data_IF_573246580593
#
_entry.id   IF_573246580593
#
_cell.length_a   1.000
_cell.length_b   1.000
_cell.length_c   1.000
_cell.angle_alpha   90.00
_cell.angle_beta   90.00
_cell.angle_gamma   90.00
#
_symmetry.space_group_name_H-M   'P 1'
#
loop_
_entity.id
_entity.type
_entity.pdbx_description
1 polymer ?
#
# COMPACT_ATOMS: atom_id res chain seq x y z
N UNK A 1 -11.53 33.42 4.08
CA UNK A 1 -11.85 31.80 2.91
C UNK A 1 -11.76 30.76 3.75
N UNK A 2 -12.60 29.62 3.05
CA UNK A 2 -12.96 28.67 3.44
C UNK A 2 -12.02 27.60 3.07
N UNK A 3 -11.50 26.67 3.42
CA UNK A 3 -10.59 25.19 2.86
C UNK A 3 -11.69 24.50 2.65
N UNK A 4 -11.44 23.39 1.62
CA UNK A 4 -11.81 22.24 1.03
C UNK A 4 -12.34 21.34 2.29
N UNK A 5 -14.00 21.17 2.17
CA UNK A 5 -14.46 20.14 3.22
C UNK A 5 -13.97 19.10 3.14
N UNK A 6 -13.42 18.92 1.79
CA UNK A 6 -12.30 17.13 2.15
C UNK A 6 -11.78 17.22 3.70
N UNK A 7 -10.87 17.96 3.87
CA UNK A 7 -9.80 18.55 4.67
C UNK A 7 -10.46 17.65 5.90
N UNK A 8 -11.84 17.50 6.22
CA UNK A 8 -12.89 17.59 7.44
C UNK A 8 -12.93 15.98 7.62
N UNK A 9 -12.56 15.38 6.57
CA UNK A 9 -12.61 14.01 6.39
C UNK A 9 -11.43 13.24 6.39
N UNK A 10 -10.60 13.89 7.06
CA UNK A 10 -9.21 13.14 7.01
C UNK A 10 -8.85 13.60 8.64
N UNK A 11 -8.23 11.99 9.48
CA UNK A 11 -7.95 12.46 10.76
C UNK A 11 -6.36 12.43 10.51
N UNK A 12 -5.74 13.50 11.88
CA UNK A 12 -4.06 12.98 11.59
C UNK A 12 -4.27 12.06 12.26
N UNK A 13 -2.96 11.05 11.12
CA UNK A 13 -2.50 9.33 11.74
C UNK A 13 -2.15 9.48 13.20
N UNK A 14 -2.75 8.48 13.62
CA UNK A 14 -2.01 8.26 15.24
C UNK A 14 -0.66 8.37 15.42
N UNK A 15 -0.09 7.39 14.47
CA UNK A 15 1.44 6.95 14.46
C UNK A 15 2.22 8.20 14.37
N UNK A 16 2.01 9.14 13.38
CA UNK A 16 2.59 10.60 13.29
C UNK A 16 2.15 11.14 14.87
N UNK A 17 1.23 11.44 15.39
CA UNK A 17 1.17 11.83 16.74
C UNK A 17 2.24 11.40 17.99
N UNK A 18 2.02 9.96 17.63
CA UNK A 18 3.01 9.03 18.93
C UNK A 18 4.41 9.23 18.48
N UNK A 19 5.02 9.54 17.42
CA UNK A 19 6.44 9.85 16.78
C UNK A 19 6.67 11.44 17.20
N UNK A 20 5.71 12.35 17.12
CA UNK A 20 5.83 13.76 17.88
C UNK A 20 6.39 13.85 19.12
N UNK A 21 5.16 13.14 19.80
CA UNK A 21 5.47 12.90 21.55
C UNK A 21 6.24 12.19 21.62
N UNK A 22 6.97 11.36 20.94
CA UNK A 22 8.29 10.86 21.64
C UNK A 22 9.15 11.90 21.60
N UNK A 23 9.26 12.15 20.13
CA UNK A 23 10.72 13.89 20.04
C UNK A 23 9.97 14.65 20.80
N UNK A 24 9.38 15.24 21.44
CA UNK A 24 9.01 16.20 22.39
C UNK A 24 9.87 15.56 23.72
N UNK A 25 9.03 14.57 24.18
CA UNK A 25 9.61 13.79 25.35
C UNK A 25 11.12 13.58 25.21
N UNK A 26 11.51 13.31 24.30
CA UNK A 26 13.25 12.96 24.60
C UNK A 26 13.78 14.74 24.36
N UNK A 27 13.37 15.49 23.59
CA UNK A 27 13.57 16.96 24.09
C UNK A 27 14.21 17.75 25.53
N UNK A 28 12.96 17.13 26.37
CA UNK A 28 12.68 17.34 27.47
C UNK A 28 13.22 15.97 28.35
N UNK A 29 14.49 15.62 27.94
CA UNK A 29 15.91 15.13 28.41
C UNK A 29 15.09 13.56 29.16
N UNK A 30 13.73 13.55 28.80
CA UNK A 30 13.40 11.86 28.81
C UNK A 30 13.75 10.81 28.02
N UNK A 31 14.31 9.64 28.69
CA UNK A 31 14.97 8.48 28.46
C UNK A 31 13.36 7.71 27.96
N UNK A 32 13.70 7.57 26.10
CA UNK A 32 12.22 7.24 25.38
C UNK A 32 12.28 6.01 24.81
N UNK A 33 11.92 5.35 24.90
CA UNK A 33 12.24 3.52 23.77
C UNK A 33 11.05 3.80 22.63
N UNK A 34 11.38 4.25 21.81
CA UNK A 34 10.23 4.39 20.57
C UNK A 34 10.41 3.65 19.84
N UNK A 35 8.99 3.08 20.05
CA UNK A 35 8.34 1.76 18.83
C UNK A 35 6.95 2.35 17.76
N UNK A 36 6.96 3.74 17.73
CA UNK A 36 5.86 4.30 16.91
C UNK A 36 6.08 4.29 15.39
N UNK A 37 7.14 4.12 15.09
CA UNK A 37 7.68 4.33 13.69
C UNK A 37 8.64 2.61 13.32
N UNK A 38 8.19 2.18 11.98
CA UNK A 38 9.19 1.20 11.88
C UNK A 38 10.13 1.49 10.40
N UNK A 39 11.18 1.14 10.78
CA UNK A 39 12.09 1.70 9.58
C UNK A 39 13.60 0.81 9.32
N UNK A 40 14.03 0.29 8.65
CA UNK A 40 15.27 -0.40 8.48
C UNK A 40 16.19 -0.16 9.44
N UNK A 41 16.80 -0.58 9.96
CA UNK A 41 18.35 0.00 11.05
C UNK A 41 19.68 0.01 9.77
N UNK A 42 19.58 -0.80 8.91
CA UNK A 42 20.25 -0.85 7.65
C UNK A 42 20.27 0.27 6.81
N UNK A 43 21.86 1.25 6.59
CA UNK A 43 21.69 2.17 5.89
C UNK A 43 21.95 1.09 4.31
N UNK A 44 21.55 2.66 3.26
CA UNK A 44 21.28 2.22 2.19
C UNK A 44 22.54 1.95 2.02
N UNK A 45 22.43 0.53 0.69
CA UNK A 45 23.82 -0.31 0.66
C UNK A 45 24.86 0.58 -0.40
N UNK A 46 26.06 0.23 -0.27
CA UNK A 46 26.82 1.59 -0.95
C UNK A 46 26.85 1.32 -2.79
N UNK A 47 26.58 0.37 -2.77
CA UNK A 47 26.78 0.31 -4.60
C UNK A 47 25.78 0.82 -5.22
N UNK A 48 24.17 0.93 -4.07
CA UNK A 48 23.32 2.05 -4.56
C UNK A 48 23.32 3.60 -4.26
N UNK A 49 24.30 3.94 -3.06
CA UNK A 49 24.32 5.05 -2.84
C UNK A 49 25.17 5.96 -4.22
N UNK A 50 26.64 5.04 -4.43
CA UNK A 50 27.19 5.27 -5.75
C UNK A 50 26.38 5.30 -7.16
N UNK A 51 25.53 4.52 -7.15
CA UNK A 51 24.39 4.32 -8.70
C UNK A 51 23.93 6.26 -8.35
N UNK A 52 23.35 5.95 -7.18
CA UNK A 52 22.87 7.80 -7.41
C UNK A 52 23.35 8.89 -7.28
N UNK A 53 24.68 9.26 -6.95
CA UNK A 53 25.91 9.69 -6.95
C UNK A 53 26.32 9.79 -8.27
N UNK A 54 25.92 8.86 -9.26
CA UNK A 54 26.13 8.94 -10.43
C UNK A 54 25.34 9.32 -11.52
N UNK A 55 24.03 8.98 -11.25
CA UNK A 55 23.28 9.56 -11.61
C UNK A 55 23.26 11.37 -11.68
N UNK A 56 23.10 11.87 -10.54
CA UNK A 56 23.24 13.38 -10.74
C UNK A 56 24.87 13.63 -11.29
N UNK A 57 25.82 13.26 -11.16
CA UNK A 57 27.14 13.41 -12.05
C UNK A 57 27.00 13.48 -13.14
N UNK A 58 26.25 12.43 -13.85
CA UNK A 58 25.65 12.14 -15.57
C UNK A 58 24.07 13.35 -15.66
N UNK A 59 23.78 14.22 -14.79
CA UNK A 59 22.56 15.07 -15.04
C UNK A 59 21.61 14.45 -15.35
N UNK A 60 20.97 13.00 -14.55
CA UNK A 60 19.71 13.15 -14.91
C UNK A 60 18.72 13.25 -14.05
N UNK A 61 18.82 15.12 -14.12
CA UNK A 61 17.62 16.00 -13.67
C UNK A 61 16.83 16.38 -14.35
N UNK A 62 16.30 15.79 -15.95
CA UNK A 62 15.67 16.30 -16.70
C UNK A 62 14.52 15.31 -16.59
N UNK A 63 12.91 15.87 -17.12
CA UNK A 63 12.17 15.61 -17.02
C UNK A 63 11.97 13.58 -17.65
N UNK A 64 11.21 13.07 -16.94
CA UNK A 64 11.15 11.53 -17.35
C UNK A 64 9.85 11.17 -17.82
N UNK A 65 9.93 10.04 -18.79
CA UNK A 65 9.21 9.64 -19.34
C UNK A 65 7.77 9.36 -18.18
N UNK A 66 6.32 9.39 -18.32
CA UNK A 66 5.22 9.39 -17.08
C UNK A 66 5.36 8.23 -16.50
N UNK A 67 5.58 7.06 -17.16
CA UNK A 67 5.69 5.78 -16.69
C UNK A 67 7.16 5.66 -15.56
N UNK A 68 8.11 6.10 -16.03
CA UNK A 68 9.08 6.06 -15.68
C UNK A 68 10.01 5.53 -16.66
N UNK A 69 11.34 5.52 -16.88
CA UNK A 69 12.41 5.25 -17.39
C UNK A 69 12.25 3.59 -17.97
N UNK A 70 12.73 3.45 -19.03
CA UNK A 70 12.32 2.38 -20.14
C UNK A 70 12.97 1.10 -19.50
N UNK A 71 14.24 1.59 -19.45
CA UNK A 71 14.99 0.49 -18.69
C UNK A 71 15.12 0.15 -17.12
N UNK A 72 14.15 1.01 -16.39
CA UNK A 72 14.14 0.69 -15.25
C UNK A 72 12.69 -0.12 -15.17
N UNK A 73 11.62 0.04 -15.81
CA UNK A 73 10.83 -0.75 -16.12
C UNK A 73 10.75 -2.07 -16.14
N UNK A 74 11.84 -2.13 -17.75
CA UNK A 74 12.80 -3.52 -17.82
C UNK A 74 13.05 -4.20 -17.16
N UNK A 75 13.89 -3.83 -15.59
CA UNK A 75 14.54 -4.64 -14.69
C UNK A 75 13.74 -5.22 -13.78
N UNK A 76 12.16 -3.68 -13.68
CA UNK A 76 11.64 -4.90 -12.74
C UNK A 76 10.51 -5.72 -13.48
N UNK A 77 10.71 -6.36 -14.38
CA UNK A 77 10.17 -7.41 -15.55
C UNK A 77 10.78 -8.08 -15.28
N UNK A 78 11.88 -7.85 -15.42
CA UNK A 78 13.01 -9.11 -15.40
C UNK A 78 13.05 -10.01 -13.69
N UNK A 79 13.24 -8.58 -12.80
CA UNK A 79 12.78 -9.30 -11.20
C UNK A 79 11.60 -10.45 -11.29
N UNK A 80 10.63 -9.50 -11.64
CA UNK A 80 9.43 -10.36 -11.15
C UNK A 80 9.22 -11.32 -11.98
N UNK A 81 10.06 -11.87 -13.38
CA UNK A 81 9.66 -13.21 -14.04
C UNK A 81 11.07 -13.86 -13.33
N UNK A 82 12.25 -13.31 -12.69
CA UNK A 82 13.34 -13.87 -11.80
C UNK A 82 12.15 -14.88 -10.44
N UNK A 83 12.37 -13.96 -9.91
CA UNK A 83 11.75 -14.19 -8.33
C UNK A 83 10.55 -14.43 -8.41
N UNK A 84 9.38 -14.03 -8.87
CA UNK A 84 7.87 -14.28 -8.70
C UNK A 84 7.58 -15.38 -9.66
N UNK A 85 7.78 -16.03 -10.93
CA UNK A 85 7.46 -16.33 -11.93
C UNK A 85 7.00 -15.98 -13.02
N UNK A 86 6.87 -14.42 -12.78
CA UNK A 86 5.38 -13.25 -13.31
C UNK A 86 5.80 -12.95 -14.73
N UNK A 87 5.29 -12.69 -15.60
CA UNK A 87 5.34 -12.37 -16.46
C UNK A 87 4.89 -11.01 -17.24
N UNK A 88 5.32 -10.05 -16.99
CA UNK A 88 4.79 -8.91 -17.59
C UNK A 88 5.63 -7.93 -18.51
N UNK A 89 5.10 -7.28 -19.42
CA UNK A 89 6.18 -6.34 -20.41
C UNK A 89 5.81 -4.96 -19.50
N UNK A 90 6.92 -3.86 -20.20
CA UNK A 90 6.80 -2.93 -19.57
C UNK A 90 5.84 -1.84 -19.53
N UNK A 91 5.43 -1.96 -20.64
CA UNK A 91 3.78 -1.53 -20.52
C UNK A 91 2.84 -1.53 -19.05
N UNK A 92 2.57 -3.00 -18.49
CA UNK A 92 2.43 -2.83 -17.26
C UNK A 92 3.24 -2.46 -16.16
N UNK A 93 3.92 -1.52 -16.05
CA UNK A 93 4.81 -1.17 -15.11
C UNK A 93 4.85 -0.03 -15.54
N UNK A 94 4.24 1.10 -14.03
CA UNK A 94 4.65 2.48 -13.55
C UNK A 94 5.44 2.85 -12.38
N UNK A 95 6.28 3.11 -12.76
CA UNK A 95 7.25 4.18 -11.61
C UNK A 95 6.52 4.83 -11.00
N UNK A 96 6.70 5.22 -9.80
CA UNK A 96 6.03 6.01 -8.28
C UNK A 96 6.60 6.31 -7.47
N UNK A 97 6.91 7.34 -6.76
CA UNK A 97 7.59 7.71 -5.44
C UNK A 97 6.88 7.35 -4.34
N UNK A 98 7.43 5.50 -4.58
CA UNK A 98 6.73 5.04 -3.36
C UNK A 98 5.69 4.46 -3.52
N UNK A 99 5.31 3.04 -2.58
CA UNK A 99 3.98 2.64 -2.58
C UNK A 99 2.78 3.55 -2.16
N UNK A 100 3.26 3.91 -1.54
CA UNK A 100 2.22 5.24 -1.01
C UNK A 100 1.52 5.98 -2.66
N UNK A 101 2.50 6.24 -3.26
CA UNK A 101 1.75 6.93 -4.73
C UNK A 101 0.89 5.79 -5.66
N UNK A 102 1.89 5.04 -5.62
CA UNK A 102 1.01 3.80 -6.27
C UNK A 102 -0.15 3.37 -5.55
N UNK A 103 -0.41 3.29 -4.67
CA UNK A 103 -1.78 2.96 -3.79
C UNK A 103 -2.70 3.91 -4.30
N UNK A 104 -2.14 5.58 -4.12
CA UNK A 104 -3.29 6.62 -4.45
C UNK A 104 -3.51 6.40 -5.63
N UNK A 105 -2.31 6.07 -6.79
CA UNK A 105 -2.97 6.43 -8.34
C UNK A 105 -4.37 5.65 -8.75
N UNK A 106 -3.82 4.12 -8.07
CA UNK A 106 -4.62 3.09 -8.12
C UNK A 106 -6.09 3.21 -8.00
N UNK A 107 -5.83 3.36 -6.39
CA UNK A 107 -7.68 3.64 -5.95
C UNK A 107 -8.29 4.85 -6.97
N UNK A 108 -7.08 6.08 -6.80
CA UNK A 108 -8.39 7.35 -7.54
C UNK A 108 -8.47 6.98 -9.17
N UNK A 109 -7.57 6.13 -9.78
CA UNK A 109 -8.14 5.57 -11.35
C UNK A 109 -9.48 4.53 -10.62
N UNK A 110 -9.52 3.70 -9.76
CA UNK A 110 -10.62 2.66 -10.08
C UNK A 110 -11.98 2.68 -9.10
N UNK A 111 -11.61 3.71 -8.20
CA UNK A 111 -12.88 3.58 -7.19
C UNK A 111 -13.34 5.08 -7.49
N UNK A 112 -14.93 5.16 -7.65
CA UNK A 112 -15.28 6.38 -7.38
C UNK A 112 -16.31 6.69 -6.26
N UNK A 113 -17.13 8.19 -6.51
CA UNK A 113 -18.36 8.42 -5.40
C UNK A 113 -19.20 7.30 -5.44
N UNK A 114 -19.26 6.84 -3.99
CA UNK A 114 -20.31 5.43 -3.83
C UNK A 114 -19.87 3.90 -3.95
N UNK A 115 -18.67 3.83 -4.36
CA UNK A 115 -18.08 2.20 -4.45
C UNK A 115 -17.41 1.79 -3.51
N UNK A 116 -17.35 1.21 -3.14
CA UNK A 116 -17.37 -0.08 -1.81
C UNK A 116 -15.61 -0.52 -2.10
N UNK A 117 -14.51 -0.21 -1.13
CA UNK A 117 -13.57 -0.87 -1.31
C UNK A 117 -13.19 -1.39 0.13
N UNK A 118 -13.02 -3.10 -0.12
CA UNK A 118 -12.72 -4.01 0.81
C UNK A 118 -11.32 -3.92 1.27
N UNK A 119 -11.40 -4.05 2.86
CA UNK A 119 -9.83 -3.75 3.55
C UNK A 119 -10.39 -4.85 4.64
N UNK A 120 -8.94 -5.99 4.72
CA UNK A 120 -9.18 -6.63 5.83
C UNK A 120 -8.69 -5.70 7.01
N UNK A 121 -8.71 -5.92 8.57
CA UNK A 121 -8.02 -5.64 9.16
C UNK A 121 -7.22 -6.86 10.27
N UNK A 122 -6.08 -6.25 10.65
CA UNK A 122 -6.09 -5.09 10.69
C UNK A 122 -4.75 -4.43 9.65
N UNK A 123 -4.70 -3.28 9.08
CA UNK A 123 -4.16 -2.48 7.98
C UNK A 123 -3.40 -1.20 7.87
N UNK A 124 -2.68 -0.70 7.23
CA UNK A 124 -1.82 0.13 7.10
C UNK A 124 -2.97 1.49 7.33
N UNK A 125 -2.77 2.45 7.80
CA UNK A 125 -4.42 3.16 8.28
C UNK A 125 -4.19 4.22 6.75
N UNK A 126 -3.11 4.17 5.71
CA UNK A 126 -3.42 5.10 4.75
C UNK A 126 -4.28 4.89 3.73
N UNK A 127 -4.69 3.70 3.80
CA UNK A 127 -5.20 2.95 2.92
C UNK A 127 -7.00 3.61 3.02
N UNK A 128 -7.34 3.06 4.04
CA UNK A 128 -8.76 4.10 4.39
C UNK A 128 -9.17 5.50 4.17
N UNK A 129 -8.04 5.81 3.73
CA UNK A 129 -7.87 7.57 4.01
C UNK A 129 -7.42 7.65 2.25
N UNK A 130 -6.72 7.11 1.81
CA UNK A 130 -6.96 7.43 0.00
C UNK A 130 -8.28 6.88 -0.29
N UNK A 131 -8.83 5.87 0.29
CA UNK A 131 -10.36 5.65 -0.52
C UNK A 131 -11.27 6.41 -0.19
N UNK A 132 -11.07 7.20 1.28
CA UNK A 132 -11.90 8.49 1.67
C UNK A 132 -11.70 9.92 0.18
N UNK A 133 -10.34 10.09 -0.04
CA UNK A 133 -10.05 11.04 -0.81
C UNK A 133 -10.93 10.51 -2.11
N UNK A 134 -11.26 9.40 -2.50
CA UNK A 134 -11.65 8.91 -3.97
C UNK A 134 -13.13 9.52 -3.78
N UNK A 135 -13.53 9.53 -2.51
CA UNK A 135 -15.25 9.68 -2.02
C UNK A 135 -15.40 7.99 -1.84
N UNK A 136 -14.91 7.29 -2.09
CA UNK A 136 -14.97 5.71 -2.14
C UNK A 136 -15.60 5.21 -0.51
N UNK A 137 -16.74 4.37 -0.35
CA UNK A 137 -16.53 3.88 1.08
C UNK A 137 -15.75 2.84 1.96
N UNK A 138 -15.34 2.79 2.76
CA UNK A 138 -14.68 1.64 3.27
C UNK A 138 -15.62 0.69 3.67
N UNK A 139 -15.29 -0.59 3.60
CA UNK A 139 -16.10 -1.97 3.85
C UNK A 139 -14.72 -2.46 4.69
N UNK A 140 -14.92 -2.63 6.14
CA UNK A 140 -14.01 -3.17 6.79
C UNK A 140 -14.19 -4.64 7.27
N UNK A 141 -13.01 -5.29 7.16
CA UNK A 141 -13.23 -7.24 7.11
C UNK A 141 -12.76 -7.32 8.07
N UNK A 142 -13.46 -7.87 9.13
CA UNK A 142 -12.74 -7.51 10.88
C UNK A 142 -11.70 -9.24 10.92
N UNK A 143 -10.78 -9.05 10.94
CA UNK A 143 -9.83 -10.72 11.46
C UNK A 143 -9.49 -10.35 12.93
N UNK A 144 -9.37 -11.68 13.78
CA UNK A 144 -8.99 -11.46 15.20
C UNK A 144 -7.36 -12.35 15.18
N UNK A 145 -6.60 -12.21 16.11
CA UNK A 145 -5.70 -12.99 16.69
C UNK A 145 -5.84 -14.72 16.80
N UNK A 146 -6.87 -15.16 16.94
CA UNK A 146 -7.43 -16.98 16.35
C UNK A 146 -7.00 -16.49 15.11
N UNK A 147 -7.10 -16.17 13.84
CA UNK A 147 -7.21 -16.31 12.52
C UNK A 147 -5.72 -16.02 12.12
N UNK A 148 -4.97 -15.79 13.32
CA UNK A 148 -3.31 -14.70 12.70
C UNK A 148 -3.88 -13.47 12.00
N UNK A 149 -4.68 -12.40 12.19
CA UNK A 149 -4.67 -11.40 11.66
C UNK A 149 -4.98 -11.58 10.09
N UNK A 150 -5.72 -12.71 9.53
CA UNK A 150 -6.12 -12.99 8.18
C UNK A 150 -7.94 -13.39 8.23
N UNK A 151 -8.49 -12.71 7.48
CA UNK A 151 -9.59 -12.82 6.74
C UNK A 151 -9.57 -14.34 6.15
N UNK A 152 -10.95 -14.85 5.75
CA UNK A 152 -11.06 -16.42 5.31
C UNK A 152 -12.07 -16.02 3.70
N UNK A 153 -12.29 -16.86 2.97
CA UNK A 153 -12.92 -16.57 1.62
C UNK A 153 -14.63 -16.27 2.00
N UNK A 154 -15.18 -17.14 2.94
CA UNK A 154 -16.29 -17.00 3.65
C UNK A 154 -16.28 -15.19 4.07
N UNK A 155 -15.49 -15.12 4.84
CA UNK A 155 -15.64 -13.52 5.56
C UNK A 155 -15.28 -12.60 4.34
N UNK A 156 -14.75 -12.82 3.16
CA UNK A 156 -14.69 -12.09 2.00
C UNK A 156 -15.66 -11.89 1.16
N UNK A 157 -16.58 -13.11 0.92
CA UNK A 157 -17.64 -13.66 0.13
C UNK A 157 -19.13 -12.45 1.02
N UNK A 158 -19.15 -13.00 2.21
CA UNK A 158 -20.62 -12.01 3.27
C UNK A 158 -19.91 -10.84 2.93
N UNK A 159 -18.72 -10.31 3.00
CA UNK A 159 -18.22 -8.83 2.81
C UNK A 159 -18.90 -7.80 1.31
N UNK A 160 -18.70 -8.60 -0.22
CA UNK A 160 -18.92 -8.31 -1.12
C UNK A 160 -20.67 -7.62 -1.47
N UNK A 161 -20.84 -6.51 -1.71
CA UNK A 161 -21.99 -6.23 -2.60
C UNK A 161 -21.86 -5.82 -4.08
N UNK A 162 -23.15 -5.71 -4.67
CA UNK A 162 -22.75 -4.92 -6.21
C UNK A 162 -22.11 -3.75 -6.13
N UNK A 163 -21.67 -3.03 -5.02
CA UNK A 163 -20.96 -2.02 -5.08
C UNK A 163 -19.71 -1.89 -4.60
N UNK A 164 -19.11 -3.52 -4.63
CA UNK A 164 -17.82 -3.61 -4.14
C UNK A 164 -17.15 -3.53 -5.41
N UNK A 165 -15.93 -2.52 -5.49
CA UNK A 165 -15.06 -2.24 -6.92
C UNK A 165 -13.67 -2.75 -6.77
N UNK A 166 -13.26 -2.75 -5.40
CA UNK A 166 -11.69 -2.93 -4.58
C UNK A 166 -12.05 -4.22 -3.83
N UNK A 167 -10.55 -4.67 -3.92
CA UNK A 167 -10.26 -5.48 -2.92
C UNK A 167 -8.57 -4.98 -2.24
N UNK A 168 -8.60 -4.13 -1.39
CA UNK A 168 -6.98 -4.26 -0.99
C UNK A 168 -6.37 -4.53 0.25
N UNK A 169 -5.24 -5.36 0.24
CA UNK A 169 -4.53 -5.85 1.61
C UNK A 169 -2.83 -5.89 1.03
N UNK A 170 -2.23 -6.20 2.20
CA UNK A 170 -0.79 -6.46 2.42
C UNK A 170 -0.62 -7.78 2.83
N UNK A 171 0.78 -8.29 2.17
CA UNK A 171 1.09 -9.57 2.80
C UNK A 171 2.44 -9.73 2.31
N UNK A 172 3.56 -10.14 3.38
CA UNK A 172 3.24 -9.38 4.69
C UNK A 172 2.50 -8.40 5.04
N UNK A 173 1.37 -8.25 5.58
CA UNK A 173 0.90 -7.32 6.40
C UNK A 173 1.09 -6.33 7.45
N UNK A 174 1.32 -4.84 7.02
CA UNK A 174 1.34 -3.67 8.41
C UNK A 174 -0.05 -3.51 8.92
N UNK A 175 0.07 -3.78 10.26
CA UNK A 175 1.17 -3.97 11.19
C UNK A 175 1.45 -5.41 11.77
N UNK A 176 0.40 -6.07 11.03
CA UNK A 176 0.85 -7.48 11.92
C UNK A 176 1.50 -8.26 11.59
N UNK A 177 2.43 -7.98 10.42
CA UNK A 177 3.32 -9.17 9.87
C UNK A 177 2.81 -10.54 9.69
N UNK A 178 1.65 -10.45 9.54
CA UNK A 178 0.56 -11.60 8.70
C UNK A 178 0.78 -11.64 7.38
N UNK A 179 1.17 -13.86 7.31
CA UNK A 179 1.24 -13.96 5.67
C UNK A 179 0.38 -14.88 5.32
N UNK A 180 -0.73 -14.20 4.11
CA UNK A 180 -1.02 -15.36 3.90
C UNK A 180 -0.37 -16.57 2.90
N UNK A 181 -1.13 -17.88 3.78
CA UNK A 181 -0.60 -19.18 2.81
C UNK A 181 -1.14 -19.13 1.35
N UNK A 182 -0.33 -19.96 0.72
CA UNK A 182 -0.85 -20.34 -0.72
C UNK A 182 -2.51 -21.05 -0.83
N UNK A 183 -3.16 -22.03 0.09
CA UNK A 183 -4.06 -22.08 0.50
C UNK A 183 -4.95 -21.54 0.63
N UNK A 184 -4.78 -20.23 1.84
CA UNK A 184 -5.60 -19.13 2.02
C UNK A 184 -5.77 -18.14 0.77
N UNK A 185 -4.46 -17.49 0.56
CA UNK A 185 -4.75 -17.10 -0.93
C UNK A 185 -5.54 -17.75 -2.33
N UNK A 186 -5.60 -18.98 -2.47
CA UNK A 186 -6.08 -19.96 -3.16
C UNK A 186 -8.07 -19.58 -2.97
N UNK A 187 -7.93 -19.92 -1.82
CA UNK A 187 -9.48 -19.13 -1.20
C UNK A 187 -10.09 -17.76 -1.58
N UNK A 188 -9.32 -17.38 -1.42
CA UNK A 188 -9.72 -16.02 -1.76
C UNK A 188 -9.66 -15.82 -3.29
N UNK A 189 -8.98 -16.10 -3.91
CA UNK A 189 -8.96 -16.31 -5.61
C UNK A 189 -10.64 -16.72 -6.06
N UNK A 190 -10.66 -18.06 -5.68
CA UNK A 190 -12.16 -18.63 -5.75
C UNK A 190 -13.20 -18.08 -6.02
N UNK A 191 -13.27 -16.98 -4.67
CA UNK A 191 -14.29 -15.97 -4.59
C UNK A 191 -13.74 -15.08 -5.39
N UNK A 192 -13.03 -14.38 -5.78
CA UNK A 192 -12.43 -13.54 -6.81
C UNK A 192 -13.29 -14.29 -8.08
N UNK A 193 -12.76 -15.33 -8.84
CA UNK A 193 -13.69 -15.92 -9.76
C UNK A 193 -14.61 -15.63 -10.53
N UNK A 194 -15.74 -15.97 -8.87
CA UNK A 194 -17.08 -15.44 -9.18
C UNK A 194 -17.32 -13.61 -9.03
N UNK A 195 -16.50 -13.08 -8.70
CA UNK A 195 -16.43 -11.88 -8.78
C UNK A 195 -15.79 -11.17 -9.42
N UNK A 196 -15.84 -11.33 -11.18
CA UNK A 196 -14.75 -11.22 -12.31
C UNK A 196 -14.23 -9.46 -12.05
N UNK A 197 -15.55 -8.38 -11.84
CA UNK A 197 -15.52 -6.83 -12.05
C UNK A 197 -14.84 -6.44 -10.52
N UNK A 198 -14.49 -7.10 -9.35
CA UNK A 198 -13.56 -6.76 -8.35
C UNK A 198 -12.17 -6.22 -8.99
N UNK A 199 -11.71 -5.28 -8.77
CA UNK A 199 -10.28 -5.21 -9.04
C UNK A 199 -9.47 -5.46 -7.73
N UNK A 200 -8.14 -6.12 -7.54
CA UNK A 200 -7.18 -6.39 -6.09
C UNK A 200 -6.17 -6.06 -6.40
N UNK A 201 -5.87 -4.97 -5.17
CA UNK A 201 -4.81 -4.52 -5.02
C UNK A 201 -4.24 -5.13 -3.86
N UNK A 202 -2.91 -5.88 -3.91
CA UNK A 202 -2.08 -6.24 -3.26
C UNK A 202 -0.47 -5.71 -3.08
N UNK A 203 -0.30 -4.88 -1.65
CA UNK A 203 0.73 -4.17 -1.63
C UNK A 203 1.98 -5.27 -0.84
N UNK A 204 2.86 -5.45 -0.96
CA UNK A 204 3.85 -6.34 -0.74
C UNK A 204 5.19 -5.62 -0.54
#
# INVERSE_FOLDING_TARGET
MALSSLLSKFNEPETLKMAKLGRELRASGIDVTDLSLGEPDFDTPDHIKNAAKKAIDDNFSHYTPVAGYADLRQAVCTKLKRDNNLDYGPENILVSTGAKQSIANAVLAIADAGDEVIIPTPFWVTYSEIVKLAGGKVVLVKSTVKNNFKITAQQLEAAITAKTKLFMFSSPCNPSGAVYSKEELNGLAEVFKQHPAIYILSDE
#
